data_IF_148900644876
#
_entry.id   IF_148900644876
#
_cell.length_a   1.000
_cell.length_b   1.000
_cell.length_c   1.000
_cell.angle_alpha   90.00
_cell.angle_beta   90.00
_cell.angle_gamma   90.00
#
_symmetry.space_group_name_H-M   'P 1'
#
loop_
_entity.id
_entity.type
_entity.pdbx_description
1 polymer ?
#
# COMPACT_ATOMS: atom_id res chain seq x y z
N UNK A 1 11.99 -2.49 -22.86
CA UNK A 1 10.98 -1.69 -21.97
C UNK A 1 9.79 -2.62 -21.62
N UNK A 2 8.94 -3.36 -22.40
CA UNK A 2 8.25 -4.69 -21.58
C UNK A 2 8.97 -5.47 -20.81
N UNK A 3 10.26 -5.93 -20.94
CA UNK A 3 10.58 -6.99 -20.39
C UNK A 3 10.83 -6.78 -18.71
N UNK A 4 10.50 -5.73 -18.56
CA UNK A 4 11.07 -4.93 -16.99
C UNK A 4 10.08 -5.03 -16.27
N UNK A 5 8.65 -5.21 -16.76
CA UNK A 5 7.65 -5.75 -15.75
C UNK A 5 7.35 -6.93 -16.17
N UNK A 6 7.47 -7.81 -16.93
CA UNK A 6 7.19 -9.30 -17.49
C UNK A 6 8.33 -9.87 -16.46
N UNK A 7 9.86 -9.26 -15.96
CA UNK A 7 10.64 -10.50 -16.14
C UNK A 7 10.49 -11.44 -14.53
N UNK A 8 9.50 -10.88 -13.68
CA UNK A 8 9.14 -11.19 -12.87
C UNK A 8 7.37 -11.77 -12.10
N UNK A 9 7.67 -12.72 -12.62
CA UNK A 9 6.05 -13.58 -12.38
C UNK A 9 5.13 -12.56 -11.26
N UNK A 10 5.78 -12.21 -10.42
CA UNK A 10 5.19 -11.95 -8.96
C UNK A 10 4.42 -9.98 -9.51
N UNK A 11 5.55 -9.25 -10.17
CA UNK A 11 5.21 -8.10 -10.84
C UNK A 11 3.61 -8.25 -11.42
N UNK A 12 3.89 -8.99 -12.60
CA UNK A 12 2.57 -9.26 -13.77
C UNK A 12 1.65 -9.87 -12.43
N UNK A 13 1.61 -10.77 -11.79
CA UNK A 13 0.61 -11.05 -11.25
C UNK A 13 -0.01 -9.71 -10.16
N UNK A 14 0.53 -9.45 -9.79
CA UNK A 14 0.33 -7.93 -8.68
C UNK A 14 -0.28 -6.92 -9.33
N UNK A 15 -0.36 -6.83 -10.87
CA UNK A 15 -1.26 -5.83 -11.50
C UNK A 15 -2.18 -6.40 -12.21
N UNK A 16 -2.27 -7.52 -12.47
CA UNK A 16 -3.07 -8.19 -13.11
C UNK A 16 -4.32 -8.68 -12.38
N UNK A 17 -3.75 -9.12 -10.88
CA UNK A 17 -4.86 -8.93 -9.87
C UNK A 17 -5.44 -7.18 -9.75
N UNK A 18 -4.97 -6.33 -9.50
CA UNK A 18 -5.31 -4.99 -9.19
C UNK A 18 -6.14 -4.40 -10.29
N UNK A 19 -5.96 -4.86 -11.47
CA UNK A 19 -6.94 -4.72 -12.82
C UNK A 19 -7.82 -5.48 -12.81
N UNK A 20 -7.93 -6.55 -12.28
CA UNK A 20 -9.36 -7.38 -12.06
C UNK A 20 -10.05 -7.03 -10.67
N UNK A 21 -9.09 -6.69 -10.19
CA UNK A 21 -9.90 -6.00 -8.87
C UNK A 21 -10.68 -4.37 -8.88
N UNK A 22 -10.51 -3.89 -10.63
CA UNK A 22 -10.97 -2.69 -10.54
C UNK A 22 -12.00 -3.23 -11.20
N UNK A 23 -11.89 -4.06 -12.17
CA UNK A 23 -13.30 -5.04 -12.97
C UNK A 23 -14.22 -5.26 -11.48
N UNK A 24 -14.18 -6.20 -10.57
CA UNK A 24 -15.06 -6.17 -9.43
C UNK A 24 -15.12 -4.86 -8.74
N UNK A 25 -14.44 -3.93 -8.83
CA UNK A 25 -14.77 -2.54 -7.64
C UNK A 25 -16.30 -1.59 -8.88
N UNK A 26 -16.12 -2.26 -9.99
CA UNK A 26 -17.65 -1.19 -10.79
C UNK A 26 -18.63 -2.17 -10.60
N UNK A 27 -18.57 -3.33 -11.13
CA UNK A 27 -19.72 -4.06 -10.63
C UNK A 27 -20.28 -3.96 -9.13
N UNK A 28 -19.25 -3.94 -8.16
CA UNK A 28 -19.95 -3.84 -7.18
C UNK A 28 -20.73 -2.17 -6.44
N UNK A 29 -20.10 -1.47 -7.29
CA UNK A 29 -20.88 -0.37 -7.15
C UNK A 29 -22.06 0.06 -7.31
N UNK A 30 -22.32 -0.62 -8.42
CA UNK A 30 -24.26 -0.78 -8.43
C UNK A 30 -25.08 -2.03 -7.56
N UNK A 31 -24.39 -2.30 -6.56
CA UNK A 31 -25.01 -2.87 -5.46
C UNK A 31 -24.95 -2.84 -4.40
N UNK A 32 -24.35 -1.33 -4.08
CA UNK A 32 -24.69 -0.46 -2.93
C UNK A 32 -23.81 -0.82 -1.33
N UNK A 33 -23.18 -1.52 -2.06
CA UNK A 33 -22.14 -1.91 -0.78
C UNK A 33 -20.95 -1.26 -0.38
N UNK A 34 -21.19 0.34 0.41
CA UNK A 34 -20.09 1.05 0.31
C UNK A 34 -18.92 0.28 0.96
N UNK A 35 -19.38 -0.18 2.20
CA UNK A 35 -17.71 -0.80 2.55
C UNK A 35 -16.98 -1.68 2.51
N UNK A 36 -17.67 -2.44 1.59
CA UNK A 36 -16.65 -3.52 0.53
C UNK A 36 -15.62 -3.00 -0.25
N UNK A 37 -16.32 -1.64 -1.19
CA UNK A 37 -15.88 -0.54 -2.20
C UNK A 37 -14.53 0.21 -1.59
N UNK A 38 -14.90 0.34 0.16
CA UNK A 38 -13.85 1.44 0.65
C UNK A 38 -12.14 -0.12 0.89
N UNK A 39 -12.63 -1.26 1.51
CA UNK A 39 -11.66 -2.10 2.07
C UNK A 39 -11.32 -2.42 0.54
N UNK A 40 -11.74 -2.69 -1.04
CA UNK A 40 -11.03 -3.37 -2.05
C UNK A 40 -10.31 -2.07 -2.80
N UNK A 41 -10.58 -1.03 -2.62
CA UNK A 41 -9.59 0.52 -3.21
C UNK A 41 -8.25 0.66 -1.99
N UNK A 42 -8.15 -0.04 -0.84
CA UNK A 42 -7.40 0.07 -0.11
C UNK A 42 -6.41 -1.00 -0.56
N UNK A 43 -7.41 -2.35 -0.79
CA UNK A 43 -6.16 -3.53 -1.83
C UNK A 43 -5.66 -3.26 -2.64
N UNK A 44 -6.77 -2.39 -3.81
CA UNK A 44 -5.78 -2.04 -4.72
C UNK A 44 -4.45 -1.20 -5.08
N UNK A 45 -4.99 -0.14 -3.64
CA UNK A 45 -3.70 0.75 -3.69
C UNK A 45 -2.06 0.25 -2.88
N UNK A 46 -2.60 -0.80 -1.96
CA UNK A 46 -1.67 -1.55 -1.88
C UNK A 46 -1.11 -2.64 -2.65
N UNK A 47 -1.37 -3.49 -3.54
CA UNK A 47 -1.28 -4.15 -4.57
C UNK A 47 0.01 -3.80 -5.65
N UNK A 48 -0.63 -2.23 -5.88
CA UNK A 48 0.13 -1.38 -6.76
C UNK A 48 1.14 -1.07 -5.88
N UNK A 49 1.27 -0.42 -4.83
CA UNK A 49 2.34 -0.07 -4.15
C UNK A 49 3.44 -1.21 -4.35
N UNK A 50 2.88 -2.22 -3.82
CA UNK A 50 3.34 -3.87 -3.52
C UNK A 50 4.43 -4.11 -4.70
N UNK A 51 3.97 -3.93 -5.88
CA UNK A 51 3.99 -4.11 -7.35
C UNK A 51 5.29 -3.51 -7.49
N UNK A 52 5.47 -2.15 -7.53
CA UNK A 52 5.98 -0.97 -8.22
C UNK A 52 7.44 -1.59 -7.05
N UNK A 53 7.04 -1.13 -5.87
CA UNK A 53 8.34 -1.59 -4.69
C UNK A 53 9.24 -2.68 -5.07
N UNK A 54 8.57 -4.07 -5.43
CA UNK A 54 8.91 -5.24 -5.66
C UNK A 54 10.09 -5.31 -7.01
N UNK A 55 9.73 -4.32 -8.21
CA UNK A 55 9.75 -3.94 -9.17
C UNK A 55 11.14 -3.36 -9.21
N UNK A 56 11.40 -2.53 -8.26
CA UNK A 56 12.31 -1.58 -8.31
C UNK A 56 13.07 -2.11 -7.01
N UNK A 57 12.80 -3.00 -6.72
CA UNK A 57 14.49 -4.16 -5.62
C UNK A 57 15.14 -4.83 -6.05
N UNK A 58 16.25 -4.55 -6.48
CA UNK A 58 17.22 -3.68 -5.02
C UNK A 58 17.85 -2.52 -5.59
N UNK A 59 17.10 -1.87 -6.65
CA UNK A 59 17.77 -0.51 -6.86
C UNK A 59 16.47 0.77 -7.42
N UNK A 60 16.29 1.25 -6.31
CA UNK A 60 14.59 1.77 -5.59
C UNK A 60 14.98 3.39 -6.35
N UNK A 61 16.55 3.65 -6.87
CA UNK A 61 17.17 4.67 -7.26
C UNK A 61 18.32 4.61 -8.10
N UNK A 62 18.29 3.98 -9.58
CA UNK A 62 19.14 4.06 -10.19
C UNK A 62 19.62 5.57 -10.25
N UNK A 63 20.78 6.15 -9.77
CA UNK A 63 21.52 6.79 -9.92
C UNK A 63 22.07 7.23 -11.56
N UNK A 64 21.84 7.69 -12.24
CA UNK A 64 22.06 8.17 -13.55
C UNK A 64 23.43 8.21 -13.70
N UNK A 65 24.28 7.75 -12.71
CA UNK A 65 25.88 7.92 -12.62
C UNK A 65 26.78 6.84 -12.01
N UNK A 66 25.87 5.42 -12.23
CA UNK A 66 26.86 4.08 -12.14
C UNK A 66 27.09 4.00 -10.27
N UNK A 67 26.53 4.51 -9.59
CA UNK A 67 26.81 4.08 -8.42
C UNK A 67 24.98 3.99 -7.94
N UNK A 68 25.02 2.04 -7.35
CA UNK A 68 24.04 1.46 -6.97
C UNK A 68 23.81 2.04 -5.16
N UNK A 69 22.67 2.47 -5.08
CA UNK A 69 22.38 3.03 -3.68
C UNK A 69 21.23 1.70 -3.11
N UNK A 70 22.26 0.73 -3.18
CA UNK A 70 21.35 -0.69 -2.88
C UNK A 70 21.15 -0.54 -1.20
N UNK A 71 20.11 -0.62 -0.88
CA UNK A 71 19.33 -0.84 -0.11
C UNK A 71 20.52 -1.10 1.45
N UNK A 72 21.31 -2.32 1.00
CA UNK A 72 22.29 -3.30 2.22
C UNK A 72 23.42 -2.58 2.12
N UNK A 73 23.91 -1.81 1.16
CA UNK A 73 24.98 -1.22 1.04
C UNK A 73 25.18 -0.07 2.18
N UNK A 74 24.10 0.72 2.24
CA UNK A 74 24.18 2.44 2.24
C UNK A 74 22.95 2.42 3.55
N UNK A 75 22.54 1.01 4.50
CA UNK A 75 21.30 0.85 5.17
C UNK A 75 21.30 2.16 6.35
N UNK A 76 20.73 2.89 6.53
CA UNK A 76 21.08 3.74 8.03
C UNK A 76 21.83 3.04 9.17
N UNK A 77 22.04 3.65 9.94
CA UNK A 77 22.74 3.51 11.24
C UNK A 77 22.00 1.89 11.84
N UNK A 78 22.18 1.17 12.44
CA UNK A 78 21.29 -0.37 12.51
C UNK A 78 20.20 0.38 14.15
N UNK A 79 21.27 1.29 14.82
CA UNK A 79 20.15 1.88 15.85
C UNK A 79 19.14 2.69 15.14
N UNK A 80 19.17 3.58 13.95
CA UNK A 80 18.17 4.07 13.55
C UNK A 80 16.96 3.38 13.25
N UNK A 81 17.71 2.26 12.45
CA UNK A 81 16.42 1.19 12.20
C UNK A 81 15.45 0.72 13.02
N UNK A 82 16.45 0.20 14.06
CA UNK A 82 15.34 -0.39 15.11
C UNK A 82 14.77 0.77 15.50
N UNK A 83 15.26 1.81 15.95
CA UNK A 83 14.28 3.03 16.40
C UNK A 83 13.13 2.84 15.91
N UNK A 84 13.33 3.08 13.86
CA UNK A 84 12.07 3.40 13.66
C UNK A 84 11.02 2.50 13.31
N UNK A 85 11.68 1.05 13.56
CA UNK A 85 10.75 0.04 13.48
C UNK A 85 9.83 0.10 14.65
N UNK A 86 10.41 0.32 15.97
CA UNK A 86 9.95 0.56 16.83
C UNK A 86 8.77 1.24 17.33
N UNK A 87 9.21 2.65 16.64
CA UNK A 87 8.03 3.74 16.37
C UNK A 87 7.20 3.24 15.84
N UNK A 88 7.21 2.98 14.28
CA UNK A 88 6.28 2.51 13.46
C UNK A 88 4.95 1.25 14.05
N UNK A 89 5.59 0.33 14.61
CA UNK A 89 4.54 -0.49 15.32
C UNK A 89 4.10 0.19 16.48
N UNK A 90 4.65 0.67 17.39
CA UNK A 90 4.15 1.21 18.48
C UNK A 90 2.87 2.50 18.01
N UNK A 91 3.55 3.75 17.04
CA UNK A 91 2.71 4.64 16.08
C UNK A 91 1.56 3.63 15.41
N UNK A 92 1.43 2.73 15.08
CA UNK A 92 0.26 1.76 14.39
C UNK A 92 -0.37 1.46 15.42
N UNK A 93 0.00 0.76 16.53
CA UNK A 93 -0.94 0.38 17.51
C UNK A 93 -1.68 1.81 17.96
N UNK A 94 -1.33 2.80 18.09
CA UNK A 94 -2.16 4.04 18.43
C UNK A 94 -2.73 4.67 17.34
N UNK A 95 -2.24 4.84 16.22
CA UNK A 95 -2.88 5.17 14.92
C UNK A 95 -4.41 4.37 14.44
N UNK A 96 -4.31 3.56 14.42
CA UNK A 96 -5.07 2.24 14.05
C UNK A 96 -6.18 1.99 14.72
N UNK A 97 -6.53 2.54 16.21
CA UNK A 97 -7.25 2.28 16.75
C UNK A 97 -8.21 3.48 16.96
N UNK A 98 -7.54 4.38 17.32
CA UNK A 98 -8.33 6.36 16.85
C UNK A 98 -8.55 5.91 16.02
N UNK A 99 -8.09 6.18 14.68
CA UNK A 99 -8.82 6.16 12.80
C UNK A 99 -10.14 5.36 13.29
N UNK A 100 -9.69 4.27 14.10
CA UNK A 100 -11.26 3.41 13.98
C UNK A 100 -12.53 4.18 14.31
N UNK A 101 -11.82 4.49 15.63
CA UNK A 101 -12.93 5.12 16.99
C UNK A 101 -13.34 6.86 16.01
N UNK A 102 -12.34 7.32 15.12
CA UNK A 102 -13.07 8.57 14.62
C UNK A 102 -13.89 8.09 13.34
N UNK A 103 -13.54 7.09 12.62
CA UNK A 103 -14.41 6.56 11.50
C UNK A 103 -15.90 6.39 12.01
N UNK A 104 -15.98 5.71 13.26
CA UNK A 104 -17.33 5.48 13.92
C UNK A 104 -18.02 6.19 14.30
N UNK A 105 -17.25 7.64 15.16
CA UNK A 105 -18.09 8.62 15.32
C UNK A 105 -18.79 9.35 14.57
N UNK A 106 -17.66 9.92 13.29
CA UNK A 106 -18.05 10.50 12.26
C UNK A 106 -19.40 9.89 11.67
N UNK A 107 -19.46 8.43 11.39
CA UNK A 107 -20.76 7.73 11.01
C UNK A 107 -21.97 7.92 11.79
N UNK A 108 -21.89 8.11 13.15
CA UNK A 108 -23.09 7.36 13.91
C UNK A 108 -23.55 9.42 14.02
N UNK A 109 -22.79 10.72 13.77
CA UNK A 109 -23.14 12.00 14.02
C UNK A 109 -24.12 12.14 12.84
N UNK A 110 -24.27 11.71 11.71
CA UNK A 110 -25.14 11.55 10.78
C UNK A 110 -26.92 11.74 10.72
N UNK A 111 -26.55 10.19 11.83
CA UNK A 111 -27.79 9.56 12.32
C UNK A 111 -28.61 10.69 12.98
N UNK A 112 -28.38 11.28 13.79
CA UNK A 112 -29.22 12.02 14.76
C UNK A 112 -29.26 13.81 14.67
N UNK A 113 -28.86 13.76 13.40
CA UNK A 113 -29.62 14.99 12.42
C UNK A 113 -30.74 15.23 11.59
N UNK A 114 -31.50 14.13 11.90
CA UNK A 114 -33.28 13.99 11.25
C UNK A 114 -34.01 13.90 12.28
#
# INVERSE_FOLDING_TARGET
MFSWLFGNLIGITAISLAAISLVVFWYLIGKGKIYIIRVLAGFQVTMILLGATYIHFPDIILLSGGGSLSLIGHSGHPKTIEALAWALLVGSIFILPALFYLIYRFQHTKIDAK
#
